data_IF_715018701817
#
_entry.id   IF_715018701817
#
_cell.length_a   1.000
_cell.length_b   1.000
_cell.length_c   1.000
_cell.angle_alpha   90.00
_cell.angle_beta   90.00
_cell.angle_gamma   90.00
#
_symmetry.space_group_name_H-M   'P 1'
#
loop_
_entity.id
_entity.type
_entity.pdbx_description
1 polymer ?
#
# COMPACT_ATOMS: atom_id res chain seq x y z
N UNK A 1 10.11 10.56 -13.02
CA UNK A 1 8.44 10.92 -12.87
C UNK A 1 7.91 9.29 -12.74
N UNK A 2 8.49 8.45 -13.79
CA UNK A 2 7.63 7.32 -13.73
C UNK A 2 7.34 6.47 -13.04
N UNK A 3 8.73 6.16 -12.33
CA UNK A 3 8.96 5.12 -10.74
C UNK A 3 8.21 5.40 -9.48
N UNK A 4 7.92 7.09 -9.90
CA UNK A 4 6.87 7.70 -8.39
C UNK A 4 5.63 7.62 -8.40
N UNK A 5 4.84 7.58 -9.59
CA UNK A 5 3.80 7.10 -10.32
C UNK A 5 3.44 5.74 -10.12
N UNK A 6 4.45 4.62 -10.46
CA UNK A 6 4.42 3.20 -10.54
C UNK A 6 4.27 2.61 -8.79
N UNK A 7 4.91 3.30 -7.98
CA UNK A 7 5.23 3.18 -6.37
C UNK A 7 4.16 3.54 -6.11
N UNK A 8 3.51 4.82 -6.37
CA UNK A 8 1.98 5.18 -6.22
C UNK A 8 0.96 4.19 -5.94
N UNK A 9 1.09 3.85 -7.47
CA UNK A 9 -0.62 2.49 -7.82
C UNK A 9 -0.01 1.26 -6.95
N UNK A 10 1.28 1.19 -6.88
CA UNK A 10 1.48 -0.38 -6.35
C UNK A 10 0.78 -0.63 -4.67
N UNK A 11 1.09 0.82 -4.36
CA UNK A 11 0.59 0.79 -3.04
C UNK A 11 -0.68 1.47 -2.84
N UNK A 12 -0.99 1.46 -3.61
CA UNK A 12 -2.81 1.80 -3.36
C UNK A 12 -3.45 0.42 -3.79
N UNK A 13 -2.59 -0.42 -5.05
CA UNK A 13 -3.35 -1.48 -5.49
C UNK A 13 -3.53 -2.80 -3.88
N UNK A 14 -1.89 -2.47 -3.07
CA UNK A 14 -2.01 -3.39 -1.60
C UNK A 14 -2.71 -2.84 -0.96
N UNK A 15 -3.41 -1.87 -0.60
CA UNK A 15 -4.29 -1.25 0.46
C UNK A 15 -5.50 -1.43 0.30
N UNK A 16 -6.08 -1.71 -1.06
CA UNK A 16 -7.08 -2.21 -1.71
C UNK A 16 -7.45 -3.64 -1.41
N UNK A 17 -6.47 -4.21 -2.16
CA UNK A 17 -6.27 -5.87 -1.93
C UNK A 17 -6.35 -6.17 -0.52
N UNK A 18 -5.69 -5.52 0.57
CA UNK A 18 -5.59 -5.63 2.06
C UNK A 18 -7.36 -5.28 2.96
N UNK A 19 -7.83 -4.56 2.14
CA UNK A 19 -9.43 -3.82 2.62
C UNK A 19 -10.49 -5.16 2.28
N UNK A 20 -10.01 -5.55 1.02
CA UNK A 20 -10.89 -6.79 0.29
C UNK A 20 -10.56 -7.64 1.08
N UNK A 21 -9.65 -7.96 1.49
CA UNK A 21 -8.82 -9.38 2.93
C UNK A 21 -10.04 -9.14 4.02
N UNK A 22 -9.68 -7.52 4.62
CA UNK A 22 -10.73 -7.50 5.81
C UNK A 22 -12.05 -7.56 6.00
N UNK A 23 -12.64 -7.35 4.60
CA UNK A 23 -14.29 -7.10 4.60
C UNK A 23 -14.83 -7.94 4.05
N UNK A 24 -14.01 -9.14 3.81
CA UNK A 24 -14.04 -10.87 3.28
C UNK A 24 -14.11 -11.59 4.88
N UNK A 25 -14.13 -11.16 6.12
CA UNK A 25 -13.55 -11.48 7.32
C UNK A 25 -13.54 -12.69 7.35
N UNK A 26 -11.98 -13.45 6.86
CA UNK A 26 -11.41 -14.70 6.77
C UNK A 26 -10.46 -14.48 8.16
N UNK A 27 -10.16 -15.37 8.35
CA UNK A 27 -8.84 -15.74 9.28
C UNK A 27 -7.61 -15.02 9.28
N UNK A 28 -7.76 -15.18 7.91
CA UNK A 28 -6.22 -14.58 7.27
C UNK A 28 -6.56 -12.89 7.26
N UNK A 29 -7.29 -12.32 8.07
CA UNK A 29 -7.39 -10.47 8.22
C UNK A 29 -5.70 -10.00 8.64
N UNK A 30 -5.26 -10.80 9.62
CA UNK A 30 -3.82 -10.22 9.76
C UNK A 30 -3.19 -10.31 7.98
N UNK A 31 -2.99 -11.13 7.15
CA UNK A 31 -2.42 -10.63 6.07
C UNK A 31 -3.28 -9.76 5.32
N UNK A 32 -4.58 -9.20 5.38
CA UNK A 32 -4.78 -7.81 5.09
C UNK A 32 -4.38 -6.87 5.54
N UNK A 33 -3.92 -7.07 6.92
CA UNK A 33 -3.50 -5.49 7.52
C UNK A 33 -2.17 -5.73 7.07
N UNK A 34 -1.62 -6.85 6.77
CA UNK A 34 0.37 -6.69 6.43
C UNK A 34 0.17 -5.96 5.14
N UNK A 35 -0.66 -6.84 4.19
CA UNK A 35 -0.83 -5.61 3.03
C UNK A 35 -1.19 -4.43 2.97
N UNK A 36 -2.33 -3.49 3.34
CA UNK A 36 -2.04 -2.41 4.21
C UNK A 36 -0.95 -1.65 5.03
N UNK A 37 -0.22 -2.30 5.37
CA UNK A 37 0.54 -1.59 5.75
C UNK A 37 1.60 -1.50 5.09
N UNK A 38 2.15 -2.35 4.43
CA UNK A 38 3.13 -2.40 3.07
C UNK A 38 3.30 -1.65 2.01
N UNK A 39 1.73 -1.22 1.18
CA UNK A 39 1.08 -0.65 0.74
C UNK A 39 1.26 0.66 0.99
N UNK A 40 0.77 1.63 2.29
CA UNK A 40 1.13 2.76 2.66
C UNK A 40 2.48 2.65 3.29
N UNK A 41 3.64 2.13 3.58
CA UNK A 41 4.82 2.18 3.53
C UNK A 41 5.66 2.22 1.82
N UNK A 42 4.66 1.71 0.95
CA UNK A 42 5.02 2.17 -0.55
C UNK A 42 4.89 3.61 -0.95
N UNK A 43 3.81 3.71 -0.59
CA UNK A 43 3.02 5.43 -0.43
C UNK A 43 3.96 6.58 0.27
N UNK A 44 3.86 6.56 1.69
CA UNK A 44 5.30 7.41 1.99
C UNK A 44 6.45 7.51 1.56
N UNK A 45 7.20 6.13 1.06
CA UNK A 45 8.58 6.43 0.41
C UNK A 45 8.18 7.20 -1.08
N UNK A 46 7.24 6.68 -1.68
CA UNK A 46 6.93 8.06 -2.69
C UNK A 46 6.62 9.49 -2.50
N UNK A 47 6.23 9.67 -1.65
CA UNK A 47 5.65 11.35 -1.46
C UNK A 47 7.19 11.53 -0.34
N UNK A 48 7.97 11.14 0.47
CA UNK A 48 9.10 11.14 1.06
C UNK A 48 10.18 11.11 0.37
N UNK A 49 10.33 10.90 -0.91
CA UNK A 49 10.91 10.91 -1.92
C UNK A 49 11.27 12.44 -2.01
N UNK A 50 10.00 12.64 -2.70
CA UNK A 50 9.66 14.41 -2.79
C UNK A 50 10.00 15.87 -1.76
N UNK A 51 10.80 15.00 -0.58
CA UNK A 51 10.56 16.35 0.58
C UNK A 51 11.90 17.04 0.48
N UNK A 52 12.90 15.61 -0.47
CA UNK A 52 14.60 15.78 -0.38
C UNK A 52 15.25 16.81 -1.46
N UNK A 53 14.37 16.98 -2.49
CA UNK A 53 14.44 18.08 -3.48
C UNK A 53 14.01 19.13 -3.34
#
# INVERSE_FOLDING_TARGET
MRLKVIRILGGVILVISGVVVLVRGNLEWWNGVLSILVGVLFLYSAFKVNKKQ
#
